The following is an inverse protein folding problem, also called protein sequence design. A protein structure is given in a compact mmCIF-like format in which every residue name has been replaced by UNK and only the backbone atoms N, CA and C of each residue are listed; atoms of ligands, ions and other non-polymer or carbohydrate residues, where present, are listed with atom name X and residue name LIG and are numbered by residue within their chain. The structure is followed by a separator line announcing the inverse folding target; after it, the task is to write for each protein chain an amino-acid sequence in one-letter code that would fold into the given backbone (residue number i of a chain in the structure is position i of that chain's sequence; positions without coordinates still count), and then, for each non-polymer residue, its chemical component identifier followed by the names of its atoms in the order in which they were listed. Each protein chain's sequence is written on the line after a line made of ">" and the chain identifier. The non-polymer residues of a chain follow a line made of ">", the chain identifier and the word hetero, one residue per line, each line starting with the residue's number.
data_IF_810170667574
#
_entry.id   IF_810170667574
#
_cell.length_a   1.000
_cell.length_b   1.000
_cell.length_c   1.000
_cell.angle_alpha   90.00
_cell.angle_beta   90.00
_cell.angle_gamma   90.00
#
_symmetry.space_group_name_H-M   'P 1'
#
loop_
_entity.id
_entity.type
_entity.pdbx_description
1 polymer ?
#
# COMPACT_ATOMS: atom_id res chain seq x y z
N UNK A 1 -4.36 16.91 3.62
CA UNK A 1 -5.64 16.19 3.53
C UNK A 1 -6.37 17.54 3.42
N UNK A 2 -7.86 17.74 2.98
CA UNK A 2 -8.66 18.71 2.98
C UNK A 2 -9.42 18.93 4.50
N UNK A 3 -9.33 17.86 5.55
CA UNK A 3 -9.23 18.17 7.13
C UNK A 3 -8.05 18.47 7.32
N UNK A 4 -7.20 19.38 7.46
CA UNK A 4 -5.64 19.57 8.16
C UNK A 4 -5.14 18.77 9.44
N UNK A 5 -5.91 17.41 9.37
CA UNK A 5 -5.72 16.37 10.93
C UNK A 5 -4.59 15.28 10.08
N UNK A 6 -4.51 15.26 8.33
CA UNK A 6 -3.36 14.35 7.78
C UNK A 6 -2.84 15.07 6.85
N UNK A 7 -1.57 14.78 7.17
CA UNK A 7 -0.35 14.83 6.32
C UNK A 7 -0.54 13.58 4.87
N UNK A 8 -0.77 13.83 3.82
CA UNK A 8 -0.88 12.66 2.61
C UNK A 8 0.54 12.67 1.66
N UNK A 9 1.54 12.10 1.34
CA UNK A 9 2.33 11.85 0.86
C UNK A 9 2.30 10.71 -0.07
N UNK A 10 2.32 10.83 -1.76
CA UNK A 10 2.01 9.80 -2.68
C UNK A 10 3.27 10.37 -3.10
N UNK A 11 3.85 8.83 -3.91
CA UNK A 11 5.17 9.07 -4.41
C UNK A 11 5.01 7.67 -5.40
N UNK A 12 5.27 7.83 -6.71
CA UNK A 12 5.33 6.68 -7.68
C UNK A 12 7.09 6.26 -7.89
N UNK A 13 6.92 4.85 -7.14
CA UNK A 13 8.24 4.06 -7.06
C UNK A 13 8.49 4.02 -8.18
N UNK A 14 9.01 3.92 -9.32
CA UNK A 14 9.05 3.84 -10.56
C UNK A 14 10.22 4.92 -10.74
N UNK A 15 9.86 6.18 -10.17
CA UNK A 15 10.46 7.38 -11.09
C UNK A 15 10.88 8.21 -9.69
N UNK A 16 10.30 7.71 -8.69
CA UNK A 16 10.67 8.54 -6.91
C UNK A 16 12.11 8.32 -6.47
N UNK A 17 13.24 8.77 -5.79
CA UNK A 17 14.37 8.68 -5.35
C UNK A 17 13.72 7.57 -4.78
N UNK A 18 14.61 6.33 -4.18
CA UNK A 18 14.44 5.18 -3.25
C UNK A 18 14.46 5.32 -1.94
N UNK A 19 15.37 6.56 -1.86
CA UNK A 19 16.18 6.94 -0.36
C UNK A 19 14.87 7.14 0.35
N UNK A 20 13.99 8.88 -0.29
CA UNK A 20 13.31 9.67 0.02
C UNK A 20 12.03 8.44 0.21
N UNK A 21 11.80 7.37 -0.66
CA UNK A 21 10.49 6.82 -0.51
C UNK A 21 10.70 5.88 0.60
N UNK A 22 11.51 5.18 1.48
CA UNK A 22 12.26 4.40 2.40
C UNK A 22 12.08 5.36 3.32
N UNK A 23 12.46 6.54 3.49
CA UNK A 23 12.43 7.92 4.21
C UNK A 23 10.92 8.05 5.24
N UNK A 24 10.22 7.82 4.19
CA UNK A 24 8.52 8.10 4.21
C UNK A 24 7.98 7.29 4.76
N UNK A 25 8.42 5.88 3.77
CA UNK A 25 7.83 4.83 4.57
C UNK A 25 7.98 4.58 6.18
N UNK A 26 9.33 4.91 6.87
CA UNK A 26 9.73 4.64 7.96
C UNK A 26 8.80 5.49 8.86
N UNK A 27 8.65 6.77 8.45
CA UNK A 27 8.27 7.82 9.08
C UNK A 27 6.43 7.71 9.40
N UNK A 28 5.54 7.30 8.27
CA UNK A 28 4.56 7.48 7.99
C UNK A 28 3.65 6.90 9.30
N UNK A 29 2.72 7.55 9.62
CA UNK A 29 1.87 6.33 10.52
C UNK A 29 1.03 5.50 10.07
N UNK A 30 0.44 5.75 8.95
CA UNK A 30 -0.24 4.74 8.11
C UNK A 30 0.55 4.66 6.72
N UNK A 31 0.38 3.49 5.95
CA UNK A 31 0.76 3.24 4.86
C UNK A 31 -0.39 2.33 3.99
N UNK A 32 0.10 3.07 2.81
CA UNK A 32 -1.14 2.20 1.67
C UNK A 32 -0.25 2.03 0.42
N UNK A 33 0.26 0.39 0.00
CA UNK A 33 0.92 0.41 -1.15
C UNK A 33 0.23 -0.33 -2.39
N UNK A 34 0.23 0.52 -3.39
CA UNK A 34 -0.17 0.30 -4.68
C UNK A 34 0.59 -0.66 -5.79
N UNK A 35 -0.03 -1.71 -6.26
CA UNK A 35 0.57 -2.27 -7.03
C UNK A 35 -0.22 -3.47 -8.16
N UNK A 36 -0.08 -3.32 -9.42
CA UNK A 36 -0.01 -4.21 -10.37
C UNK A 36 -0.15 -5.18 -9.87
N UNK A 37 -0.62 -6.34 -10.76
CA UNK A 37 0.04 -7.88 -11.21
C UNK A 37 0.83 -8.36 -12.04
N UNK A 38 1.92 -9.17 -12.12
CA UNK A 38 2.89 -9.40 -13.61
C UNK A 38 3.42 -10.49 -12.96
N UNK A 39 3.09 -11.50 -13.86
CA UNK A 39 3.38 -13.06 -14.11
C UNK A 39 3.39 -13.57 -12.67
N UNK A 40 1.86 -13.16 -12.05
CA UNK A 40 1.45 -13.55 -10.57
C UNK A 40 2.29 -13.08 -9.56
N UNK A 41 3.28 -11.83 -9.78
CA UNK A 41 3.68 -11.37 -8.73
C UNK A 41 3.36 -9.99 -8.23
N UNK A 42 3.91 -9.17 -7.51
CA UNK A 42 4.27 -7.66 -7.44
C UNK A 42 5.51 -7.29 -8.75
N UNK A 43 5.44 -6.07 -9.05
CA UNK A 43 6.72 -5.57 -9.87
C UNK A 43 7.99 -5.58 -8.60
N UNK A 44 9.07 -5.64 -9.25
CA UNK A 44 10.25 -5.79 -8.15
C UNK A 44 10.49 -4.45 -7.60
N UNK A 45 10.17 -3.39 -8.03
CA UNK A 45 10.11 -1.92 -7.56
C UNK A 45 9.45 -2.23 -6.82
N UNK A 46 8.63 -2.82 -6.20
CA UNK A 46 7.33 -2.54 -4.85
C UNK A 46 8.45 -3.92 -3.82
N UNK A 47 8.89 -4.47 -4.46
CA UNK A 47 9.59 -5.38 -3.23
C UNK A 47 10.69 -4.66 -2.66
N UNK A 48 11.78 -3.74 -3.86
CA UNK A 48 12.94 -2.76 -3.18
C UNK A 48 12.35 -2.38 -2.25
N UNK A 49 11.41 -1.43 -2.16
CA UNK A 49 10.84 -0.16 -1.65
C UNK A 49 10.46 -0.97 0.30
N UNK A 50 9.79 -1.86 0.05
CA UNK A 50 9.73 -2.63 1.53
C UNK A 50 10.79 -3.67 1.40
N UNK A 51 11.32 -3.85 1.10
CA UNK A 51 13.08 -4.23 1.69
C UNK A 51 13.52 -3.52 2.19
N UNK A 52 13.70 -2.39 2.28
CA UNK A 52 13.51 -1.28 2.93
C UNK A 52 13.09 -0.15 4.04
N UNK A 53 11.65 -1.48 4.85
CA UNK A 53 11.44 -0.85 5.70
C UNK A 53 12.11 -1.52 6.96
N UNK A 54 12.14 -0.72 8.45
CA UNK A 54 12.45 -1.11 9.10
C UNK A 54 11.24 -1.67 10.40
N UNK A 55 11.98 -2.66 10.52
CA UNK A 55 10.79 -3.91 11.25
C UNK A 55 10.20 -3.11 12.55
N UNK A 56 11.32 -2.52 13.30
CA UNK A 56 11.31 -1.44 14.14
C UNK A 56 10.31 -0.68 14.47
N UNK A 57 10.40 0.19 13.46
CA UNK A 57 9.92 1.63 13.60
C UNK A 57 8.53 1.24 12.92
N UNK A 58 8.13 0.13 12.18
CA UNK A 58 6.66 -0.14 11.29
C UNK A 58 5.60 -1.22 12.20
N UNK A 59 5.97 -1.32 13.49
CA UNK A 59 5.60 -2.54 13.92
C UNK A 59 4.52 -1.47 14.40
N UNK A 60 3.01 -2.27 14.49
CA UNK A 60 1.90 -2.22 15.19
C UNK A 60 1.20 -0.70 14.12
N UNK A 61 1.99 -0.28 12.88
CA UNK A 61 1.01 0.92 12.09
C UNK A 61 0.29 0.67 11.15
N UNK A 62 -0.41 1.48 10.65
CA UNK A 62 -1.82 0.99 9.89
C UNK A 62 -0.79 0.80 8.73
N UNK A 63 -1.22 -0.31 8.22
CA UNK A 63 -1.35 -0.69 6.80
C UNK A 63 -2.20 -0.91 5.69
N UNK A 64 -2.30 -1.03 4.27
CA UNK A 64 -3.26 -1.86 3.60
C UNK A 64 -2.80 -1.83 2.02
N UNK A 65 -3.23 -2.56 1.32
CA UNK A 65 -2.49 -2.50 -0.45
C UNK A 65 -3.98 -2.37 -1.13
N UNK A 66 -3.73 -2.09 -2.50
CA UNK A 66 -4.30 -1.82 -3.75
C UNK A 66 -4.21 -2.14 -4.78
N UNK A 67 -4.25 -2.49 -5.66
CA UNK A 67 -4.61 -3.14 -6.97
C UNK A 67 -5.49 -3.30 -8.25
N UNK A 68 -4.92 -3.53 -9.68
CA UNK A 68 -5.70 -3.69 -10.57
C UNK A 68 -4.69 -4.83 -11.69
N UNK A 69 -5.31 -5.80 -11.90
CA UNK A 69 -4.89 -7.02 -12.41
C UNK A 69 -5.86 -7.44 -13.61
N UNK A 70 -5.22 -8.38 -14.57
CA UNK A 70 -5.81 -9.03 -15.57
C UNK A 70 -6.51 -9.95 -15.11
N UNK A 71 -5.97 -11.43 -15.52
CA UNK A 71 -6.40 -12.50 -14.99
C UNK A 71 -6.37 -13.08 -13.62
N UNK A 72 -4.84 -12.48 -12.74
CA UNK A 72 -5.28 -13.31 -11.66
C UNK A 72 -4.23 -11.91 -10.59
N UNK A 73 -4.71 -11.66 -9.17
CA UNK A 73 -3.95 -10.63 -8.45
C UNK A 73 -3.63 -11.06 -7.50
N UNK A 74 -2.38 -11.63 -7.62
CA UNK A 74 -1.82 -12.00 -6.61
C UNK A 74 -1.21 -10.84 -5.55
N UNK A 75 -0.49 -10.29 -6.36
CA UNK A 75 0.25 -8.92 -5.88
C UNK A 75 -0.47 -8.61 -4.01
N UNK A 76 -1.70 -7.89 -3.92
CA UNK A 76 -2.46 -7.42 -2.97
C UNK A 76 -2.47 -8.72 -1.83
N UNK A 77 -2.80 -9.40 -2.04
CA UNK A 77 -2.31 -10.96 -0.88
C UNK A 77 -0.62 -10.72 -0.53
N UNK A 78 0.06 -10.76 -1.57
CA UNK A 78 1.84 -11.39 -1.13
C UNK A 78 2.05 -10.10 -0.82
N UNK A 79 1.78 -8.47 -0.49
CA UNK A 79 1.82 -7.35 0.25
C UNK A 79 1.13 -7.27 1.34
N UNK A 80 0.08 -8.33 1.34
CA UNK A 80 -0.84 -8.32 2.88
C UNK A 80 0.15 -9.54 3.73
N UNK A 81 0.90 -10.23 3.03
CA UNK A 81 1.86 -11.49 3.95
C UNK A 81 2.97 -10.38 4.20
N UNK A 82 3.58 -9.45 3.21
CA UNK A 82 5.21 -8.83 3.76
C UNK A 82 4.87 -8.04 4.42
N UNK A 83 3.99 -6.98 4.42
CA UNK A 83 3.84 -6.16 5.44
C UNK A 83 3.26 -6.37 7.04
N UNK A 84 2.35 -7.79 7.11
CA UNK A 84 2.55 -8.32 8.34
C UNK A 84 3.21 -8.68 8.69
N UNK A 85 4.62 -9.28 8.10
CA UNK A 85 5.56 -10.11 8.57
C UNK A 85 6.38 -8.57 9.04
N UNK A 86 6.30 -7.82 7.72
CA UNK A 86 7.05 -6.36 8.93
C UNK A 86 6.31 -5.71 10.04
N UNK A 87 5.41 -6.61 10.66
CA UNK A 87 4.76 -6.34 11.81
C UNK A 87 3.88 -4.73 12.01
N UNK A 88 3.42 -4.29 10.12
CA UNK A 88 2.56 -3.64 10.32
C UNK A 88 1.17 -4.25 10.50
N UNK A 89 0.41 -3.42 11.35
CA UNK A 89 -1.07 -3.71 11.17
C UNK A 89 -2.04 -3.57 9.90
N UNK A 90 -2.13 -4.72 9.16
CA UNK A 90 -3.06 -5.02 7.80
C UNK A 90 -4.18 -4.47 7.99
N UNK A 91 -4.99 -3.78 7.17
CA UNK A 91 -6.42 -3.35 7.19
C UNK A 91 -7.10 -4.26 6.61
N UNK A 92 -8.25 -5.02 6.58
CA UNK A 92 -9.27 -5.70 6.22
C UNK A 92 -7.84 -6.75 5.15
N UNK A 93 -9.05 -7.04 3.60
CA UNK A 93 -8.26 -8.12 2.73
C UNK A 93 -7.20 -6.96 1.24
N UNK A 94 -7.43 -5.77 1.61
CA UNK A 94 -6.95 -4.60 0.28
C UNK A 94 -8.10 -4.35 -0.31
N UNK A 95 -7.64 -4.17 -1.78
CA UNK A 95 -8.49 -3.54 -2.66
C UNK A 95 -8.56 -4.11 -3.95
N UNK A 96 -8.80 -4.72 -4.75
CA UNK A 96 -8.51 -5.79 -6.13
C UNK A 96 -9.52 -5.60 -6.54
N UNK A 97 -8.82 -5.08 -8.09
CA UNK A 97 -9.88 -4.61 -9.12
C UNK A 97 -9.02 -5.21 -10.60
N UNK A 98 -10.34 -5.88 -11.58
CA UNK A 98 -10.63 -6.37 -12.55
C UNK A 98 -9.97 -5.48 -13.46
N UNK A 99 -8.85 -5.25 -14.53
CA UNK A 99 -8.58 -4.45 -15.56
C UNK A 99 -8.91 -2.83 -14.82
N UNK A 100 -9.74 -2.49 -15.54
CA UNK A 100 -10.30 -1.15 -15.52
C UNK A 100 -11.10 -0.44 -14.25
N UNK A 101 -10.74 0.24 -13.07
CA UNK A 101 -11.61 0.59 -12.09
C UNK A 101 -13.08 1.55 -12.36
N UNK A 102 -14.02 0.77 -11.87
CA UNK A 102 -15.34 1.59 -12.18
C UNK A 102 -15.44 2.33 -11.14
N UNK A 103 -16.56 3.02 -11.11
CA UNK A 103 -17.33 4.09 -9.98
C UNK A 103 -16.98 3.54 -8.74
N UNK A 104 -17.84 2.74 -9.02
CA UNK A 104 -18.06 1.95 -7.38
C UNK A 104 -16.76 1.19 -7.12
N UNK A 105 -15.55 0.42 -7.86
CA UNK A 105 -14.37 0.23 -7.55
C UNK A 105 -13.71 1.60 -6.63
N UNK A 106 -13.56 3.08 -6.97
CA UNK A 106 -13.15 3.96 -6.54
C UNK A 106 -13.67 4.36 -5.54
N UNK A 107 -15.05 4.38 -5.27
CA UNK A 107 -15.97 4.35 -4.08
C UNK A 107 -15.19 3.37 -3.22
N UNK A 108 -15.22 1.80 -2.97
CA UNK A 108 -14.66 0.88 -1.91
C UNK A 108 -13.33 1.72 -1.94
N UNK A 109 -12.34 2.27 -2.72
CA UNK A 109 -11.12 2.30 -2.47
C UNK A 109 -10.96 3.33 -1.53
N UNK A 110 -11.50 4.55 -1.53
CA UNK A 110 -12.20 5.62 -0.78
C UNK A 110 -12.56 5.45 0.42
N UNK A 111 -13.88 4.18 0.99
CA UNK A 111 -13.93 3.47 1.87
C UNK A 111 -12.67 3.03 2.78
N UNK A 112 -12.09 2.04 1.66
CA UNK A 112 -10.85 1.34 2.14
C UNK A 112 -9.70 2.61 2.58
N UNK A 113 -9.60 3.26 2.39
CA UNK A 113 -8.33 3.92 2.82
C UNK A 113 -9.00 4.89 3.78
N UNK A 114 -10.24 5.29 4.19
CA UNK A 114 -10.09 5.79 5.07
C UNK A 114 -10.20 4.74 6.67
N UNK A 115 -10.74 3.70 5.73
CA UNK A 115 -10.37 2.81 7.03
C UNK A 115 -9.15 2.33 7.44
N UNK A 116 -8.13 2.55 6.87
CA UNK A 116 -6.58 2.47 7.34
C UNK A 116 -6.29 4.00 7.36
N UNK A 117 -6.31 4.86 7.49
CA UNK A 117 -6.36 6.21 8.00
C UNK A 117 -6.91 6.40 9.41
N UNK A 118 -8.02 5.69 9.68
CA UNK A 118 -8.89 5.72 10.91
C UNK A 118 -7.94 4.81 12.03
N UNK A 119 -7.12 4.59 11.60
CA UNK A 119 -6.01 3.70 12.44
C UNK A 119 -4.47 3.96 12.52
N UNK A 120 -4.07 5.38 11.59
CA UNK A 120 -3.17 5.97 11.78
C UNK A 120 -2.66 6.41 13.08
#
# INVERSE_FOLDING_TARGET
>A
SKNGALDVQMRDMVFADRGEVASLLNSADALLVGSCTINRDAPGVVWDILSRADAINTHGKAAGAFGSYGWSGEAVPMLRDRLTHLKYNFVGDGVRVVFQPTENDLAAMRLYAAQVAAKA
#
